data_IF_921797446361
#
_entry.id   IF_921797446361
#
_cell.length_a   1.000
_cell.length_b   1.000
_cell.length_c   1.000
_cell.angle_alpha   90.00
_cell.angle_beta   90.00
_cell.angle_gamma   90.00
#
_symmetry.space_group_name_H-M   'P 1'
#
loop_
_entity.id
_entity.type
_entity.pdbx_description
1 polymer ?
#
# COMPACT_ATOMS: atom_id res chain seq x y z
N UNK A 1 13.44 24.53 4.68
CA UNK A 1 14.44 23.32 4.18
C UNK A 1 13.99 23.45 2.72
N UNK A 2 15.27 24.00 2.15
CA UNK A 2 15.07 23.68 0.12
C UNK A 2 15.23 22.19 0.03
N UNK A 3 14.55 21.52 -0.78
CA UNK A 3 15.15 20.48 -1.53
C UNK A 3 15.36 20.28 -3.08
N UNK A 4 16.21 19.81 -3.61
CA UNK A 4 16.56 20.30 -4.50
C UNK A 4 16.55 18.79 -5.21
N UNK A 5 15.78 18.42 -6.21
CA UNK A 5 15.76 17.39 -7.28
C UNK A 5 15.79 17.53 -8.38
N UNK A 6 16.50 16.04 -8.95
CA UNK A 6 17.10 16.45 -10.26
C UNK A 6 15.95 15.70 -11.14
N UNK A 7 15.37 16.33 -11.99
CA UNK A 7 14.55 16.04 -13.01
C UNK A 7 15.01 15.71 -14.37
N UNK A 8 14.27 14.98 -15.66
CA UNK A 8 14.56 15.67 -17.06
C UNK A 8 13.38 16.46 -17.20
N UNK A 9 13.17 17.42 -18.24
CA UNK A 9 12.73 18.54 -18.75
C UNK A 9 11.27 18.30 -18.96
N UNK A 10 10.86 17.07 -19.59
CA UNK A 10 9.89 16.00 -19.73
C UNK A 10 9.30 15.44 -18.71
N UNK A 11 9.79 15.05 -17.23
CA UNK A 11 9.38 15.04 -16.01
C UNK A 11 8.71 16.26 -15.52
N UNK A 12 9.45 17.55 -15.45
CA UNK A 12 9.29 18.43 -15.01
C UNK A 12 8.02 19.18 -15.36
N UNK A 13 7.58 18.70 -17.14
CA UNK A 13 6.52 19.12 -17.71
C UNK A 13 5.21 18.55 -17.04
N UNK A 14 5.12 16.91 -16.53
CA UNK A 14 4.44 15.79 -16.34
C UNK A 14 3.58 16.34 -14.96
N UNK A 15 5.25 16.49 -13.69
CA UNK A 15 4.88 16.89 -12.53
C UNK A 15 4.19 18.03 -12.96
N UNK A 16 4.43 19.24 -13.62
CA UNK A 16 4.02 20.80 -13.37
C UNK A 16 1.94 20.35 -13.78
N UNK A 17 1.56 19.78 -14.77
CA UNK A 17 0.23 19.33 -15.30
C UNK A 17 -0.21 18.59 -13.99
N UNK A 18 0.22 17.41 -13.68
CA UNK A 18 -0.11 17.09 -12.45
C UNK A 18 -0.31 17.80 -11.39
N UNK A 19 0.62 18.29 -11.05
CA UNK A 19 -0.08 19.74 -10.14
C UNK A 19 -1.16 20.76 -10.15
N UNK A 20 -1.59 21.21 -11.58
CA UNK A 20 -2.36 22.05 -12.03
C UNK A 20 -3.50 21.25 -11.78
N UNK A 21 -3.63 19.85 -12.44
CA UNK A 21 -4.74 19.58 -12.62
C UNK A 21 -5.48 18.83 -11.07
N UNK A 22 -4.50 18.81 -9.62
CA UNK A 22 -5.06 18.77 -8.70
C UNK A 22 -5.30 20.72 -7.64
N UNK A 23 -4.70 21.53 -8.53
CA UNK A 23 -5.12 22.74 -8.36
C UNK A 23 -4.49 23.25 -7.64
N UNK A 24 -3.08 22.53 -7.36
CA UNK A 24 -2.11 22.52 -6.25
C UNK A 24 -0.90 23.28 -6.80
N UNK A 25 -0.13 23.77 -6.49
CA UNK A 25 1.11 24.61 -6.71
C UNK A 25 2.01 23.04 -7.09
N UNK A 26 3.62 23.16 -7.86
CA UNK A 26 4.35 21.93 -8.08
C UNK A 26 4.64 21.73 -6.71
N UNK A 27 5.13 22.90 -6.42
CA UNK A 27 5.61 22.90 -4.55
C UNK A 27 5.18 21.85 -3.56
N UNK A 28 3.87 22.43 -3.76
CA UNK A 28 2.65 21.64 -2.56
C UNK A 28 2.97 20.25 -2.93
N UNK A 29 2.65 20.03 -4.56
CA UNK A 29 2.31 18.85 -4.73
C UNK A 29 3.39 17.79 -4.64
N UNK A 30 4.50 18.38 -4.68
CA UNK A 30 5.96 17.33 -4.56
C UNK A 30 6.12 17.22 -3.27
N UNK A 31 5.70 17.85 -2.15
CA UNK A 31 6.40 17.76 -1.00
C UNK A 31 4.96 16.72 -0.34
N UNK A 32 3.96 16.66 -0.81
CA UNK A 32 2.84 15.88 -0.82
C UNK A 32 3.27 14.30 -1.33
N UNK A 33 3.82 14.07 -2.52
CA UNK A 33 4.37 13.20 -3.12
C UNK A 33 5.52 12.44 -2.84
N UNK A 34 6.22 13.21 -2.03
CA UNK A 34 8.00 13.09 -1.41
C UNK A 34 7.31 12.50 -0.11
N UNK A 35 6.75 12.73 0.74
CA UNK A 35 6.33 12.49 2.21
C UNK A 35 5.53 11.19 1.92
N UNK A 36 5.87 10.22 2.56
CA UNK A 36 4.50 9.25 2.59
C UNK A 36 3.34 9.91 3.42
N UNK A 37 2.45 9.95 2.73
CA UNK A 37 1.16 9.94 3.45
C UNK A 37 0.41 9.05 4.62
N UNK A 38 0.23 9.56 5.85
CA UNK A 38 -0.01 9.03 6.37
C UNK A 38 -1.10 7.45 6.87
N UNK A 39 -1.91 7.85 5.58
CA UNK A 39 -2.53 6.65 5.40
C UNK A 39 -2.47 5.51 4.65
N UNK A 40 -0.85 5.83 4.01
CA UNK A 40 0.28 4.66 3.26
C UNK A 40 0.92 3.79 5.02
N UNK A 41 1.02 4.45 5.62
CA UNK A 41 2.41 4.18 6.75
C UNK A 41 1.46 3.13 7.33
N UNK A 42 -0.09 3.85 7.75
CA UNK A 42 -1.23 2.92 8.59
C UNK A 42 -1.42 1.60 7.73
N UNK A 43 -1.58 2.07 6.22
CA UNK A 43 -1.90 0.68 5.92
C UNK A 43 -0.96 -0.48 5.34
N UNK A 44 0.40 -0.04 5.31
CA UNK A 44 1.70 -0.84 5.65
C UNK A 44 1.94 -1.59 6.83
N UNK A 45 1.72 -0.77 8.26
CA UNK A 45 1.35 -1.12 9.72
C UNK A 45 0.69 -2.52 9.69
N UNK A 46 -0.37 -1.91 8.90
CA UNK A 46 -1.90 -3.25 8.90
C UNK A 46 -1.17 -4.51 8.24
N UNK A 47 -0.90 -3.97 6.88
CA UNK A 47 -0.59 -5.04 5.84
C UNK A 47 0.81 -6.24 7.17
N UNK A 48 1.97 -5.67 7.07
CA UNK A 48 2.40 -6.10 8.08
C UNK A 48 2.57 -6.77 9.22
N UNK A 49 0.83 -6.44 9.94
CA UNK A 49 0.48 -7.24 11.15
C UNK A 49 -0.20 -8.63 10.67
N UNK A 50 -0.98 -8.21 9.29
CA UNK A 50 -1.40 -10.01 8.65
C UNK A 50 -0.25 -10.76 8.69
N UNK A 51 1.24 -10.24 7.86
CA UNK A 51 1.42 -10.96 7.61
C UNK A 51 2.97 -12.06 8.82
N UNK A 52 2.67 -11.22 9.15
CA UNK A 52 3.18 -11.39 10.70
C UNK A 52 2.79 -12.40 11.43
N UNK A 53 1.15 -12.45 11.22
CA UNK A 53 0.32 -13.26 11.78
C UNK A 53 0.23 -14.73 10.51
N UNK A 54 0.26 -14.75 9.83
CA UNK A 54 0.70 -15.80 8.67
C UNK A 54 1.63 -16.41 8.70
N UNK A 55 2.76 -15.71 9.28
CA UNK A 55 4.07 -16.36 9.45
C UNK A 55 3.88 -16.97 10.26
N UNK A 56 3.67 -16.64 11.41
CA UNK A 56 3.46 -17.22 12.81
C UNK A 56 2.50 -18.58 12.70
N UNK A 57 1.70 -18.43 12.40
CA UNK A 57 0.35 -19.14 11.96
C UNK A 57 1.20 -20.49 11.25
N UNK A 58 1.71 -20.08 10.00
CA UNK A 58 2.39 -20.67 9.48
C UNK A 58 3.61 -22.18 10.05
N UNK A 59 4.69 -21.07 10.95
CA UNK A 59 5.82 -21.93 11.65
C UNK A 59 5.25 -22.33 12.75
N UNK A 60 4.40 -22.24 13.01
CA UNK A 60 3.28 -23.12 14.53
C UNK A 60 2.60 -24.65 13.65
N UNK A 61 2.59 -24.48 12.49
CA UNK A 61 2.30 -25.75 11.70
C UNK A 61 1.01 -25.49 11.61
N UNK A 62 -0.05 -24.50 11.84
CA UNK A 62 -1.25 -24.72 10.94
C UNK A 62 -1.45 -24.58 9.81
N UNK A 63 -1.13 -25.26 8.95
CA UNK A 63 -1.23 -25.77 8.04
C UNK A 63 -2.60 -26.72 7.40
N UNK A 64 -3.29 -26.14 7.09
CA UNK A 64 -4.96 -27.00 6.74
C UNK A 64 -4.73 -27.63 5.87
N UNK A 65 -5.23 -29.29 6.26
CA UNK A 65 -4.79 -30.24 4.99
C UNK A 65 -6.00 -30.61 4.31
N UNK A 66 -7.26 -29.71 4.72
CA UNK A 66 -8.15 -29.89 4.51
C UNK A 66 -8.45 -29.30 2.57
N UNK A 67 -9.10 -30.22 2.13
CA UNK A 67 -9.05 -29.75 0.52
C UNK A 67 -9.89 -28.56 0.08
N UNK A 68 -10.11 -27.65 -0.88
CA UNK A 68 -10.85 -26.47 -0.95
C UNK A 68 -12.08 -26.87 -0.77
N UNK A 69 -13.12 -27.94 -1.52
CA UNK A 69 -14.08 -28.64 -1.50
C UNK A 69 -14.74 -29.12 -0.13
N UNK A 70 -13.66 -29.08 1.01
CA UNK A 70 -14.00 -29.72 2.18
C UNK A 70 -14.49 -28.22 2.91
N UNK A 71 -13.42 -27.61 2.50
CA UNK A 71 -13.71 -26.03 3.50
C UNK A 71 -14.63 -25.15 2.77
N UNK A 72 -15.49 -25.03 1.18
CA UNK A 72 -16.58 -24.93 1.01
C UNK A 72 -17.99 -25.43 1.63
N UNK A 73 -17.89 -27.01 1.72
CA UNK A 73 -18.98 -27.42 2.21
C UNK A 73 -18.97 -27.02 3.53
N UNK A 74 -17.96 -27.19 4.68
CA UNK A 74 -18.14 -26.41 6.13
C UNK A 74 -18.62 -25.22 6.13
N UNK A 75 -18.11 -24.27 5.35
CA UNK A 75 -18.19 -22.49 5.84
C UNK A 75 -20.03 -22.15 4.96
N UNK A 76 -20.28 -23.40 4.04
CA UNK A 76 -21.33 -23.36 3.70
C UNK A 76 -22.83 -23.71 4.71
N UNK A 77 -22.37 -25.15 5.47
CA UNK A 77 -22.79 -25.22 6.62
C UNK A 77 -23.18 -24.61 7.75
N UNK A 78 -22.16 -23.82 7.81
CA UNK A 78 -22.24 -23.20 9.23
C UNK A 78 -22.71 -21.47 8.53
N UNK A 79 -23.30 -21.61 7.45
CA UNK A 79 -24.82 -20.48 6.98
C UNK A 79 -26.27 -20.49 7.50
#
# INVERSE_FOLDING_TARGET
MRLSIDITAEQHQFLKAAAAIQGKSIKTYVLECALPSQEESEAFKKLESLLNKRINSALSGAISNKTLDEIFDEELADQ
#
